data_IF_195419689299
#
_entry.id   IF_195419689299
#
_cell.length_a   1.000
_cell.length_b   1.000
_cell.length_c   1.000
_cell.angle_alpha   90.00
_cell.angle_beta   90.00
_cell.angle_gamma   90.00
#
_symmetry.space_group_name_H-M   'P 1'
#
loop_
_entity.id
_entity.type
_entity.pdbx_description
1 polymer ?
#
# COMPACT_ATOMS: atom_id res chain seq x y z
N UNK A 1 -8.81 -9.46 -26.29
CA UNK A 1 -9.02 -8.82 -25.87
C UNK A 1 -8.33 -7.45 -26.27
N UNK A 2 -8.46 -6.32 -26.22
CA UNK A 2 -7.37 -4.84 -26.76
C UNK A 2 -6.80 -4.35 -25.70
N UNK A 3 -5.81 -3.98 -24.84
CA UNK A 3 -5.08 -3.37 -24.08
C UNK A 3 -6.11 -2.34 -23.22
N UNK A 4 -6.39 -1.43 -24.55
CA UNK A 4 -7.03 -0.22 -23.88
C UNK A 4 -9.14 -0.38 -22.96
N UNK A 5 -9.00 -1.81 -23.75
CA UNK A 5 -10.15 -2.15 -22.97
C UNK A 5 -10.23 -3.08 -21.99
N UNK A 6 -9.01 -3.85 -22.05
CA UNK A 6 -8.78 -4.25 -20.33
C UNK A 6 -8.11 -3.34 -18.83
N UNK A 7 -7.43 -2.24 -19.54
CA UNK A 7 -7.25 -0.98 -18.55
C UNK A 7 -8.31 -0.33 -18.30
N UNK A 8 -9.30 0.13 -19.16
CA UNK A 8 -10.37 0.55 -19.49
C UNK A 8 -11.61 -0.23 -17.93
N UNK A 9 -11.29 -1.89 -18.31
CA UNK A 9 -12.21 -2.47 -17.31
C UNK A 9 -11.90 -2.40 -15.66
N UNK A 10 -10.34 -2.63 -16.00
CA UNK A 10 -9.98 -2.96 -14.52
C UNK A 10 -10.19 -1.47 -13.72
N UNK A 11 -9.88 -0.42 -14.56
CA UNK A 11 -9.72 1.05 -13.98
C UNK A 11 -11.24 1.26 -13.27
N UNK A 12 -12.08 1.13 -13.81
CA UNK A 12 -13.68 1.19 -13.66
C UNK A 12 -13.91 0.61 -12.74
N UNK A 13 -13.39 -0.68 -12.46
CA UNK A 13 -13.60 -2.07 -11.13
C UNK A 13 -12.65 -1.37 -9.98
N UNK A 14 -11.68 -1.24 -10.46
CA UNK A 14 -10.88 -0.27 -9.12
C UNK A 14 -11.70 1.20 -8.70
N UNK A 15 -12.12 1.91 -9.46
CA UNK A 15 -12.86 3.44 -9.19
C UNK A 15 -13.75 2.86 -8.45
N UNK A 16 -14.92 1.89 -8.86
CA UNK A 16 -16.16 1.60 -8.13
C UNK A 16 -15.71 1.35 -6.87
N UNK A 17 -14.86 -0.03 -6.51
CA UNK A 17 -14.50 -0.18 -5.26
C UNK A 17 -13.81 0.85 -4.29
N UNK A 18 -13.31 1.64 -4.70
CA UNK A 18 -12.70 2.88 -3.88
C UNK A 18 -14.12 4.18 -3.94
N UNK A 19 -14.71 4.32 -4.59
CA UNK A 19 -15.84 5.14 -4.39
C UNK A 19 -16.76 4.53 -3.51
N UNK A 20 -17.02 3.02 -3.55
CA UNK A 20 -17.53 2.40 -2.02
C UNK A 20 -17.29 2.36 -1.08
N UNK A 21 -15.65 2.13 -0.75
CA UNK A 21 -15.05 2.24 -0.02
C UNK A 21 -14.73 3.75 0.98
N UNK A 22 -15.18 4.75 0.35
CA UNK A 22 -14.62 6.28 0.68
C UNK A 22 -16.44 6.55 1.47
N UNK A 23 -17.76 5.76 0.51
CA UNK A 23 -18.60 6.32 1.17
C UNK A 23 -18.93 5.50 2.74
N UNK A 24 -18.34 3.76 2.70
CA UNK A 24 -17.94 3.46 4.09
C UNK A 24 -17.43 3.90 4.68
N UNK A 25 -16.29 4.77 4.72
CA UNK A 25 -15.11 5.46 5.36
C UNK A 25 -15.88 6.59 5.66
N UNK A 26 -16.05 7.45 5.23
CA UNK A 26 -16.95 8.69 5.47
C UNK A 26 -18.11 8.38 6.51
N UNK A 27 -18.43 7.15 6.45
CA UNK A 27 -19.34 7.00 7.31
C UNK A 27 -19.33 6.39 9.05
N UNK A 28 -18.18 5.37 9.05
CA UNK A 28 -18.11 4.91 10.21
C UNK A 28 -16.30 5.74 10.62
N UNK A 29 -15.44 6.24 9.42
CA UNK A 29 -14.17 6.98 10.21
C UNK A 29 -14.24 8.70 10.34
N UNK A 30 -15.77 9.40 10.12
CA UNK A 30 -16.23 11.12 10.34
C UNK A 30 -17.78 10.75 10.70
N UNK A 31 -18.81 10.31 10.34
CA UNK A 31 -19.52 10.50 11.17
C UNK A 31 -20.12 9.69 12.24
N UNK A 32 -20.09 8.52 12.51
CA UNK A 32 -19.51 7.74 13.77
C UNK A 32 -19.07 8.54 14.93
N UNK A 33 -17.54 9.06 15.11
CA UNK A 33 -16.23 9.80 15.79
C UNK A 33 -17.50 11.08 16.13
N UNK A 34 -18.14 11.82 15.07
CA UNK A 34 -18.55 13.14 15.24
C UNK A 34 -19.63 12.78 15.54
N UNK A 35 -20.59 11.74 15.70
CA UNK A 35 -21.65 11.86 16.46
C UNK A 35 -21.53 11.53 18.25
N UNK A 36 -20.41 10.50 18.51
CA UNK A 36 -19.86 10.17 19.85
C UNK A 36 -19.46 11.27 20.31
N UNK A 37 -18.29 12.31 20.04
CA UNK A 37 -18.18 13.39 20.49
C UNK A 37 -19.86 14.19 20.80
N UNK A 38 -20.83 14.48 19.61
CA UNK A 38 -21.86 15.09 20.03
C UNK A 38 -22.45 14.58 21.24
N UNK A 39 -22.46 13.03 21.73
CA UNK A 39 -23.87 12.75 22.60
C UNK A 39 -22.75 12.59 23.94
N UNK A 40 -20.92 12.85 23.67
CA UNK A 40 -20.43 12.47 25.07
C UNK A 40 -20.20 14.03 25.45
N UNK A 41 -20.74 14.99 24.79
CA UNK A 41 -20.16 16.01 25.31
C UNK A 41 -18.66 16.88 25.57
N UNK A 42 -17.89 15.84 25.28
CA UNK A 42 -16.28 15.88 25.13
C UNK A 42 -16.10 17.09 24.79
N UNK A 43 -15.22 17.73 25.64
CA UNK A 43 -14.34 18.88 25.19
C UNK A 43 -12.84 18.44 24.39
N UNK A 44 -12.06 17.40 24.54
CA UNK A 44 -10.77 16.79 24.02
C UNK A 44 -11.25 16.38 22.50
N UNK A 45 -10.38 17.23 21.64
CA UNK A 45 -10.04 16.90 20.49
C UNK A 45 -9.65 15.34 19.97
N UNK A 46 -10.34 14.81 19.45
CA UNK A 46 -10.49 13.83 18.63
C UNK A 46 -9.87 13.63 17.20
N UNK A 47 -8.41 12.85 16.66
CA UNK A 47 -7.65 12.61 15.59
C UNK A 47 -8.17 11.72 15.25
N UNK A 48 -8.93 11.11 14.01
CA UNK A 48 -8.51 10.18 13.25
C UNK A 48 -7.68 10.60 11.76
N UNK A 49 -7.16 8.96 11.84
CA UNK A 49 -6.05 8.90 10.27
C UNK A 49 -6.83 8.73 9.33
N UNK A 50 -6.19 9.54 7.96
CA UNK A 50 -7.22 8.86 6.70
C UNK A 50 -6.52 7.87 5.70
N UNK A 51 -4.83 7.97 6.40
CA UNK A 51 -3.93 6.89 5.45
C UNK A 51 -4.05 5.32 5.60
N UNK A 52 -4.02 4.79 6.92
CA UNK A 52 -4.19 3.85 7.26
C UNK A 52 -5.41 3.27 6.58
N UNK A 53 -6.35 3.06 6.88
CA UNK A 53 -7.36 2.86 6.53
C UNK A 53 -7.07 2.40 4.63
N UNK A 54 -6.80 3.73 4.16
CA UNK A 54 -6.60 3.88 2.76
C UNK A 54 -5.35 2.64 2.13
N UNK A 55 -4.22 2.47 2.95
CA UNK A 55 -3.46 1.84 3.01
C UNK A 55 -3.67 -0.47 3.12
N UNK A 56 -4.58 -0.42 3.95
CA UNK A 56 -5.44 -1.39 3.92
C UNK A 56 -6.38 -1.94 2.65
N UNK A 57 -6.93 -0.77 2.36
CA UNK A 57 -7.79 -0.87 1.38
C UNK A 57 -7.18 -1.11 -0.11
N UNK A 58 -5.87 -0.24 -0.69
CA UNK A 58 -5.12 -0.85 -1.35
C UNK A 58 -4.21 -1.60 -1.42
N UNK A 59 -3.78 -2.58 -0.38
CA UNK A 59 -3.28 -3.78 -0.58
C UNK A 59 -4.55 -4.87 -0.93
N UNK A 60 -5.79 -5.01 -0.10
CA UNK A 60 -6.94 -5.56 -0.74
C UNK A 60 -7.16 -5.54 -1.86
N UNK A 61 -7.75 -4.53 -2.35
CA UNK A 61 -7.92 -4.48 -3.81
C UNK A 61 -7.06 -5.01 -5.37
N UNK A 62 -6.01 -4.37 -4.90
CA UNK A 62 -5.00 -5.13 -6.01
C UNK A 62 -4.45 -6.54 -5.69
N UNK A 63 -4.65 -7.35 -4.27
CA UNK A 63 -4.87 -8.72 -4.08
C UNK A 63 -6.18 -9.19 -4.60
N UNK A 64 -7.17 -8.90 -4.84
CA UNK A 64 -8.37 -9.37 -5.28
C UNK A 64 -8.36 -9.31 -6.63
N UNK A 65 -8.20 -7.59 -7.12
CA UNK A 65 -7.83 -7.47 -9.09
C UNK A 65 -7.12 -9.22 -9.43
N UNK A 66 -5.83 -9.54 -8.82
CA UNK A 66 -4.99 -10.47 -9.25
C UNK A 66 -5.90 -11.87 -9.11
N UNK A 67 -6.67 -11.97 -8.64
CA UNK A 67 -6.99 -13.30 -8.67
C UNK A 67 -8.07 -13.84 -9.51
N UNK A 68 -8.96 -12.89 -9.70
CA UNK A 68 -10.45 -12.72 -10.45
C UNK A 68 -9.82 -12.17 -12.03
N UNK A 69 -9.19 -11.28 -11.90
CA UNK A 69 -9.22 -10.39 -13.43
C UNK A 69 -8.02 -11.10 -14.00
N UNK A 70 -7.05 -11.71 -13.39
CA UNK A 70 -5.89 -12.11 -14.11
C UNK A 70 -6.12 -13.16 -15.21
N UNK A 71 -7.46 -14.21 -14.67
CA UNK A 71 -8.08 -15.75 -15.49
C UNK A 71 -8.80 -14.80 -16.37
N UNK A 72 -9.09 -13.80 -15.94
CA UNK A 72 -10.37 -13.67 -16.82
C UNK A 72 -9.77 -12.84 -18.05
N UNK A 73 -8.72 -12.13 -17.57
CA UNK A 73 -7.60 -11.44 -19.16
C UNK A 73 -6.87 -12.65 -20.17
N UNK A 74 -6.54 -13.61 -19.29
CA UNK A 74 -5.83 -14.91 -20.18
C UNK A 74 -6.91 -15.54 -20.69
N UNK A 75 -8.07 -15.62 -20.20
CA UNK A 75 -9.20 -16.37 -20.65
C UNK A 75 -9.60 -15.59 -22.29
N UNK A 76 -9.61 -14.44 -22.15
CA UNK A 76 -9.41 -13.28 -23.34
C UNK A 76 -8.67 -12.73 -24.23
N UNK A 77 -7.80 -13.80 -24.27
CA UNK A 77 -6.23 -14.00 -24.87
C UNK A 77 -5.26 -12.87 -25.14
N UNK A 78 -5.02 -12.04 -23.60
CA UNK A 78 -4.32 -11.05 -23.13
C UNK A 78 -2.91 -11.44 -23.10
N UNK A 79 -2.10 -11.27 -23.51
CA UNK A 79 -0.41 -11.11 -23.39
C UNK A 79 -0.18 -11.23 -21.84
N UNK A 80 0.84 -11.65 -21.43
CA UNK A 80 1.49 -11.54 -19.88
C UNK A 80 2.27 -10.16 -19.68
N UNK A 81 2.70 -9.57 -20.87
CA UNK A 81 3.23 -8.34 -20.47
C UNK A 81 2.15 -7.21 -20.60
N UNK A 82 1.31 -7.41 -21.30
CA UNK A 82 0.13 -6.60 -21.68
C UNK A 82 -1.10 -6.66 -20.42
N UNK A 83 -0.54 -7.56 -19.79
CA UNK A 83 -1.45 -7.53 -17.96
C UNK A 83 -0.80 -7.24 -17.18
N UNK A 84 0.08 -7.61 -17.09
CA UNK A 84 1.54 -6.62 -16.18
C UNK A 84 1.30 -5.18 -16.11
N UNK A 85 1.65 -4.48 -17.56
CA UNK A 85 0.88 -2.81 -17.82
C UNK A 85 -0.22 -2.55 -17.94
N UNK A 86 -0.95 -3.17 -17.87
CA UNK A 86 -2.70 -2.97 -17.55
C UNK A 86 -2.86 -2.62 -15.85
N UNK A 87 -1.95 -3.74 -14.92
CA UNK A 87 -1.98 -3.76 -13.57
C UNK A 87 -1.48 -2.47 -13.38
N UNK A 88 -0.10 -2.55 -13.61
CA UNK A 88 0.62 -1.34 -13.42
C UNK A 88 0.20 0.47 -13.59
N UNK A 89 -0.74 0.28 -14.55
CA UNK A 89 -1.34 1.65 -15.12
C UNK A 89 -2.79 1.78 -14.09
N UNK A 90 -2.79 0.96 -13.86
CA UNK A 90 -3.82 0.90 -12.59
C UNK A 90 -3.75 1.08 -11.28
N UNK A 91 -2.50 0.36 -10.25
CA UNK A 91 -2.36 1.01 -8.95
C UNK A 91 -1.69 2.37 -9.37
N UNK A 92 -1.53 2.99 -10.70
CA UNK A 92 -0.72 3.96 -10.90
C UNK A 92 -1.48 4.77 -10.90
N UNK A 93 -2.44 5.22 -11.12
CA UNK A 93 -4.19 5.71 -11.26
C UNK A 93 -4.68 5.77 -10.26
N UNK A 94 -5.04 4.78 -9.47
CA UNK A 94 -5.75 4.73 -8.62
C UNK A 94 -4.97 5.20 -7.15
N UNK A 95 -3.67 4.95 -7.07
CA UNK A 95 -2.83 5.57 -6.07
C UNK A 95 -2.40 6.69 -6.03
N UNK A 96 -2.55 7.41 -7.28
CA UNK A 96 -2.75 9.29 -7.39
C UNK A 96 -3.74 9.35 -6.92
N UNK A 97 -5.27 8.93 -7.26
CA UNK A 97 -6.66 9.94 -7.06
C UNK A 97 -6.63 9.26 -5.71
N UNK A 98 -6.30 8.16 -4.91
CA UNK A 98 -6.37 8.34 -3.73
C UNK A 98 -5.72 9.04 -2.66
N UNK A 99 -4.24 9.58 -2.89
CA UNK A 99 -3.47 10.34 -2.80
C UNK A 99 -3.84 12.16 -2.68
N UNK A 100 -4.48 11.98 -3.35
CA UNK A 100 -5.40 13.69 -3.68
C UNK A 100 -6.86 13.21 -2.40
N UNK A 101 -7.63 12.64 -2.96
CA UNK A 101 -8.81 12.63 -1.74
C UNK A 101 -7.95 12.53 -0.28
N UNK A 102 -7.08 11.89 -0.11
CA UNK A 102 -6.39 11.74 1.56
C UNK A 102 -6.05 13.19 1.56
N UNK A 103 -5.44 13.66 0.88
CA UNK A 103 -4.92 15.18 1.34
C UNK A 103 -5.88 15.94 1.59
N UNK A 104 -7.09 16.46 0.81
CA UNK A 104 -8.40 17.47 0.54
C UNK A 104 -9.09 16.71 1.77
N UNK A 105 -8.89 15.49 2.28
CA UNK A 105 -9.62 14.83 3.29
C UNK A 105 -9.09 14.93 5.01
N UNK A 106 -7.90 15.29 4.65
CA UNK A 106 -7.01 15.59 5.84
C UNK A 106 -6.76 17.53 5.92
N UNK A 107 -7.39 18.22 4.95
CA UNK A 107 -7.56 19.42 5.36
C UNK A 107 -9.19 19.73 6.26
N UNK A 108 -9.63 18.85 6.15
CA UNK A 108 -11.30 19.16 6.50
C UNK A 108 -11.34 18.92 8.49
N UNK A 109 -11.31 19.83 8.70
CA UNK A 109 -11.52 20.00 10.23
C UNK A 109 -12.92 20.38 10.85
N UNK A 110 -13.69 19.61 11.50
CA UNK A 110 -14.90 19.84 11.85
C UNK A 110 -14.93 19.77 13.49
N UNK A 111 -14.79 20.63 14.16
CA UNK A 111 -14.70 21.66 15.13
C UNK A 111 -13.53 20.90 16.21
N UNK A 112 -13.86 20.10 17.00
CA UNK A 112 -12.94 19.27 17.94
C UNK A 112 -12.63 17.94 17.17
N UNK A 113 -13.11 17.92 16.06
CA UNK A 113 -12.48 16.78 15.41
C UNK A 113 -12.17 16.75 14.32
N UNK A 114 -10.36 16.14 13.83
CA UNK A 114 -9.47 16.60 13.29
C UNK A 114 -9.16 15.68 12.22
N UNK A 115 -9.48 15.07 11.59
CA UNK A 115 -8.52 14.47 10.11
C UNK A 115 -7.31 14.42 9.64
N UNK A 116 -6.32 13.70 10.12
CA UNK A 116 -4.76 13.93 10.05
C UNK A 116 -4.26 13.04 9.21
N UNK A 117 -3.01 12.48 8.53
CA UNK A 117 -2.52 11.83 8.38
C UNK A 117 -0.73 11.85 8.98
N UNK A 118 -0.57 10.81 9.81
CA UNK A 118 -0.05 10.70 10.51
C UNK A 118 1.58 10.39 10.14
N UNK A 119 1.65 10.15 8.78
CA UNK A 119 2.79 10.60 8.07
C UNK A 119 3.49 11.86 7.78
N UNK A 120 2.18 12.53 7.57
CA UNK A 120 2.47 14.28 7.53
C UNK A 120 2.22 15.10 8.89
N UNK A 121 2.55 14.43 9.67
CA UNK A 121 1.87 15.34 11.34
C UNK A 121 3.38 15.92 11.53
N UNK A 122 3.42 16.78 12.50
CA UNK A 122 4.33 17.73 12.79
C UNK A 122 5.39 16.48 13.56
N UNK A 123 5.58 15.64 13.78
CA UNK A 123 6.17 14.71 14.40
C UNK A 123 6.96 13.74 13.96
N UNK A 124 6.32 13.19 12.32
CA UNK A 124 7.27 12.48 11.07
C UNK A 124 7.47 13.26 9.94
N UNK A 125 7.10 13.20 8.42
CA UNK A 125 7.73 13.60 7.44
C UNK A 125 6.70 14.69 7.39
N UNK A 126 6.87 15.74 8.25
CA UNK A 126 6.07 17.39 8.34
C UNK A 126 6.96 17.95 6.79
N UNK A 127 5.56 18.54 5.72
CA UNK A 127 6.31 19.58 5.03
C UNK A 127 5.14 20.28 4.58
N UNK A 128 6.18 21.80 4.37
CA UNK A 128 4.61 22.37 4.12
C UNK A 128 4.81 22.43 2.12
N UNK A 129 5.35 21.96 1.90
CA UNK A 129 5.14 21.36 0.30
C UNK A 129 3.95 20.41 -0.34
N UNK A 130 2.67 21.10 -0.70
CA UNK A 130 1.91 20.35 -0.88
C UNK A 130 2.14 19.48 -2.01
N UNK A 131 3.08 19.29 -2.83
CA UNK A 131 3.89 18.35 -4.03
C UNK A 131 4.30 17.52 -3.51
N UNK A 132 5.27 17.84 -2.39
CA UNK A 132 6.31 16.68 -1.31
C UNK A 132 5.30 16.00 -0.90
N UNK A 133 4.01 16.53 -0.11
CA UNK A 133 3.50 15.35 0.73
C UNK A 133 2.27 14.76 -0.27
N UNK A 134 1.94 15.20 -1.44
CA UNK A 134 1.52 14.49 -2.20
C UNK A 134 2.12 13.38 -2.91
N UNK A 135 3.68 13.50 -3.16
CA UNK A 135 4.78 12.85 -3.83
C UNK A 135 4.67 11.44 -2.47
N UNK A 136 4.75 12.27 -1.41
CA UNK A 136 4.75 11.28 -0.44
C UNK A 136 3.91 9.82 -0.23
N UNK A 137 2.61 10.57 0.11
CA UNK A 137 1.13 9.47 -0.02
C UNK A 137 1.17 8.88 -1.27
N UNK A 138 1.54 9.31 -2.35
CA UNK A 138 1.44 8.74 -3.83
C UNK A 138 2.00 7.48 -3.83
N UNK A 139 3.29 7.76 -3.78
CA UNK A 139 4.31 6.54 -3.71
C UNK A 139 4.46 5.89 -2.52
N UNK A 140 3.84 5.93 -1.06
CA UNK A 140 3.37 4.80 -0.45
C UNK A 140 2.03 4.25 -0.60
N UNK A 141 1.27 4.94 -1.08
CA UNK A 141 -0.36 3.97 -1.58
C UNK A 141 0.51 3.13 -3.11
N UNK A 142 1.22 3.45 -3.71
CA UNK A 142 1.77 2.62 -5.02
C UNK A 142 2.98 1.58 -3.78
N UNK A 143 3.44 1.70 -3.74
CA UNK A 143 4.19 0.60 -2.93
C UNK A 143 3.43 -0.75 -2.50
N UNK A 144 2.23 0.12 -1.14
CA UNK A 144 1.41 -1.13 -0.84
C UNK A 144 0.32 -1.68 -1.94
N UNK A 145 0.05 -1.37 -2.67
CA UNK A 145 -0.77 -1.40 -3.77
C UNK A 145 0.05 -2.39 -5.00
N UNK A 146 1.76 -1.97 -4.89
CA UNK A 146 2.29 -3.23 -5.47
C UNK A 146 2.61 -4.63 -4.76
N UNK A 147 2.84 -4.23 -3.15
CA UNK A 147 2.55 -5.39 -2.40
C UNK A 147 1.67 -6.31 -2.18
N UNK A 148 0.17 -5.76 -2.95
CA UNK A 148 -0.58 -6.09 -2.89
C UNK A 148 -1.22 -7.63 -3.91
N UNK A 149 -0.79 -6.33 -5.23
CA UNK A 149 -0.31 -7.47 -6.42
C UNK A 149 0.35 -8.83 -6.56
N UNK A 150 1.84 -8.37 -5.58
CA UNK A 150 2.55 -9.78 -5.32
C UNK A 150 2.19 -10.66 -4.36
N UNK A 151 0.96 -10.24 -3.60
CA UNK A 151 0.35 -11.15 -2.65
C UNK A 151 -0.58 -11.78 -3.35
N UNK A 152 -0.82 -11.39 -4.28
CA UNK A 152 -2.24 -11.82 -5.32
C UNK A 152 -1.91 -12.62 -5.77
N UNK A 153 -0.43 -12.96 -6.23
CA UNK A 153 -0.20 -13.61 -7.41
C UNK A 153 0.63 -14.46 -6.80
N UNK A 154 1.12 -14.59 -5.40
CA UNK A 154 1.52 -15.38 -4.63
C UNK A 154 0.24 -16.62 -4.08
N UNK A 155 -0.48 -15.90 -3.88
CA UNK A 155 -1.86 -16.64 -3.32
C UNK A 155 -2.42 -17.71 -4.41
N UNK A 156 -2.41 -16.81 -5.60
CA UNK A 156 -2.91 -17.53 -6.82
C UNK A 156 -1.98 -19.05 -7.55
N UNK A 157 -0.75 -18.91 -7.27
CA UNK A 157 0.27 -19.75 -7.96
C UNK A 157 0.24 -20.83 -6.85
N UNK A 158 0.86 -20.46 -5.47
CA UNK A 158 0.74 -21.40 -4.66
C UNK A 158 -0.58 -22.01 -3.45
N UNK A 159 -1.29 -23.28 -3.55
CA UNK A 159 -2.20 -23.93 -3.14
C UNK A 159 -1.77 -24.93 -2.09
N UNK A 160 -2.69 -24.86 -1.04
CA UNK A 160 -2.27 -26.02 0.10
C UNK A 160 -1.22 -25.93 0.77
N UNK A 161 -0.82 -27.19 1.16
CA UNK A 161 0.69 -27.59 1.64
C UNK A 161 1.53 -26.33 1.31
N UNK A 162 1.80 -26.46 0.57
CA UNK A 162 3.33 -25.80 -0.36
C UNK A 162 2.92 -24.41 0.51
N UNK A 163 2.03 -23.63 0.14
CA UNK A 163 1.85 -22.49 0.40
C UNK A 163 2.38 -22.15 1.94
N UNK A 164 1.54 -22.94 2.79
CA UNK A 164 1.94 -23.23 4.25
C UNK A 164 3.81 -23.01 4.40
N UNK A 165 4.08 -23.80 4.11
CA UNK A 165 5.79 -23.83 4.14
C UNK A 165 6.75 -23.07 3.82
N UNK A 166 6.08 -22.32 2.64
CA UNK A 166 6.63 -21.06 2.13
C UNK A 166 6.59 -19.77 2.92
N UNK A 167 5.17 -19.68 3.34
CA UNK A 167 4.68 -18.64 5.18
C UNK A 167 5.63 -19.14 5.41
N UNK A 168 6.05 -19.96 6.25
CA UNK A 168 6.70 -20.54 7.25
C UNK A 168 8.09 -20.30 7.07
N UNK A 169 8.36 -20.37 6.04
CA UNK A 169 9.85 -19.86 5.66
C UNK A 169 10.33 -18.35 5.55
N UNK A 170 9.73 -18.04 4.83
CA UNK A 170 9.55 -16.16 4.82
C UNK A 170 9.06 -15.75 5.80
N UNK A 171 8.43 -16.07 7.23
CA UNK A 171 8.47 -15.96 8.36
C UNK A 171 9.30 -16.16 9.75
N UNK A 172 10.12 -17.42 9.02
CA UNK A 172 11.62 -17.53 9.65
C UNK A 172 12.89 -15.94 9.30
N UNK A 173 12.76 -15.76 8.30
CA UNK A 173 13.58 -14.42 7.35
C UNK A 173 14.04 -13.44 8.72
N UNK A 174 13.30 -12.75 9.15
CA UNK A 174 13.34 -11.45 10.15
C UNK A 174 13.50 -12.80 11.78
N UNK A 175 13.08 -13.53 11.48
CA UNK A 175 14.02 -13.82 13.25
C UNK A 175 15.19 -14.74 13.05
N UNK A 176 15.62 -14.67 12.08
CA UNK A 176 17.42 -15.66 11.32
C UNK A 176 18.34 -13.86 11.43
N UNK A 177 17.45 -13.01 10.60
CA UNK A 177 17.86 -11.49 10.82
C UNK A 177 18.40 -11.00 12.42
N UNK A 178 17.37 -11.07 13.12
CA UNK A 178 17.13 -10.66 14.18
C UNK A 178 18.20 -10.80 15.45
N UNK A 179 18.43 -12.41 15.06
CA UNK A 179 19.36 -13.59 15.41
C UNK A 179 20.60 -13.24 15.63
N UNK A 180 21.19 -12.60 13.80
CA UNK A 180 22.33 -12.27 13.55
C UNK A 180 22.49 -11.19 13.66
N UNK A 181 21.88 -10.02 14.06
CA UNK A 181 21.90 -8.78 14.82
C UNK A 181 22.47 -9.01 16.02
N UNK A 182 22.14 -9.66 16.51
CA UNK A 182 21.88 -9.96 18.34
C UNK A 182 23.49 -10.39 18.22
N UNK A 183 23.72 -11.47 17.58
CA UNK A 183 25.16 -12.24 17.47
C UNK A 183 26.00 -11.07 17.42
N UNK A 184 25.68 -9.97 16.10
CA UNK A 184 27.30 -9.11 15.69
C UNK A 184 28.05 -8.39 16.81
N UNK A 185 28.76 -8.18 16.64
CA UNK A 185 29.33 -7.12 17.50
C UNK A 185 28.96 -5.66 17.15
N UNK A 186 28.80 -4.69 18.01
CA UNK A 186 28.84 -3.13 18.27
C UNK A 186 28.92 -2.63 16.99
N UNK A 187 29.88 -2.79 16.23
CA UNK A 187 30.17 -1.62 15.05
C UNK A 187 29.22 -2.58 14.11
N UNK A 188 28.85 -4.07 14.23
CA UNK A 188 27.50 -4.38 13.03
C UNK A 188 26.35 -4.16 13.50
N UNK A 189 25.96 -4.03 14.85
CA UNK A 189 24.64 -3.35 15.12
C UNK A 189 24.86 -2.09 14.64
N UNK A 190 25.65 -1.31 15.26
CA UNK A 190 25.24 0.59 14.26
C UNK A 190 25.33 0.20 12.93
N UNK A 191 26.11 -0.37 12.45
CA UNK A 191 25.87 -0.15 10.92
C UNK A 191 24.53 -0.58 10.10
N UNK A 192 23.94 -1.82 10.79
CA UNK A 192 22.55 -2.07 10.44
C UNK A 192 21.37 -0.72 11.28
N UNK A 193 22.07 -0.49 12.37
CA UNK A 193 21.13 1.48 12.98
C UNK A 193 21.11 2.22 12.09
N UNK A 194 22.05 2.39 11.45
CA UNK A 194 22.59 3.48 10.52
C UNK A 194 21.90 3.16 9.05
N UNK A 195 22.08 1.74 9.05
CA UNK A 195 21.33 1.53 7.54
C UNK A 195 19.22 1.70 7.75
N UNK A 196 18.93 1.08 9.06
CA UNK A 196 17.77 1.21 9.16
C UNK A 196 17.17 2.96 9.32
N UNK A 197 17.79 3.72 9.77
CA UNK A 197 17.77 5.13 9.91
C UNK A 197 17.93 5.84 8.60
N UNK A 198 19.09 5.55 7.49
CA UNK A 198 18.69 6.01 6.15
C UNK A 198 17.33 5.28 5.50
N UNK A 199 16.93 4.24 5.69
CA UNK A 199 16.15 3.79 5.04
C UNK A 199 14.43 4.48 5.41
N UNK A 200 14.70 4.78 6.43
CA UNK A 200 13.52 5.78 7.08
C UNK A 200 13.43 7.21 7.28
N UNK A 201 14.87 7.57 6.47
CA UNK A 201 15.19 8.84 6.36
C UNK A 201 15.43 9.73 7.47
N UNK A 202 15.80 9.32 8.67
CA UNK A 202 16.12 9.76 10.05
C UNK A 202 17.33 10.54 9.96
N UNK A 203 17.37 11.96 10.20
CA UNK A 203 18.66 12.26 10.67
C UNK A 203 18.76 12.67 12.14
N UNK A 204 19.77 13.00 12.43
CA UNK A 204 19.99 13.82 13.98
C UNK A 204 20.00 15.14 14.22
N UNK A 205 20.08 15.56 12.88
CA UNK A 205 20.54 17.28 12.55
C UNK A 205 18.82 17.91 12.18
N UNK A 206 18.17 16.68 11.53
CA UNK A 206 17.26 17.40 10.33
C UNK A 206 15.16 17.02 11.04
N UNK A 207 15.53 15.92 11.69
CA UNK A 207 14.58 14.55 12.03
C UNK A 207 14.60 13.40 11.38
N UNK A 208 12.97 13.37 11.13
CA UNK A 208 12.43 12.54 10.16
C UNK A 208 12.67 13.71 8.42
N UNK A 209 13.03 13.27 7.64
CA UNK A 209 13.31 13.73 5.95
C UNK A 209 12.49 12.85 5.23
N UNK A 210 11.22 13.47 4.20
CA UNK A 210 10.31 12.60 3.80
C UNK A 210 11.20 12.20 2.34
N UNK A 211 12.39 13.39 1.85
CA UNK A 211 12.88 12.57 0.68
C UNK A 211 13.57 11.37 0.51
N UNK A 212 14.29 10.75 1.47
CA UNK A 212 14.82 9.62 1.42
C UNK A 212 13.97 8.76 1.56
N UNK A 213 13.15 8.61 2.01
CA UNK A 213 11.73 7.60 2.36
C UNK A 213 11.33 7.34 1.78
N UNK A 214 10.60 8.12 0.49
CA UNK A 214 10.11 8.52 -0.81
C UNK A 214 10.83 7.59 -1.69
N UNK A 215 12.72 7.70 -1.41
CA UNK A 215 13.70 6.86 -2.64
C UNK A 215 13.23 5.22 -2.31
N UNK A 216 13.63 5.13 -0.93
CA UNK A 216 13.54 3.77 -0.29
C UNK A 216 11.82 2.82 -0.75
N UNK A 217 10.78 3.92 -0.74
CA UNK A 217 9.26 2.97 -1.21
C UNK A 217 9.43 3.12 -2.38
N UNK A 218 9.66 3.79 -3.14
CA UNK A 218 10.41 3.82 -4.65
C UNK A 218 10.82 3.09 -5.35
N UNK A 219 12.35 2.86 -4.99
CA UNK A 219 13.25 1.58 -5.45
C UNK A 219 12.33 0.37 -4.39
N UNK A 220 11.35 -0.02 -3.65
CA UNK A 220 11.16 -1.10 -3.41
C UNK A 220 10.06 -1.04 -3.94
N UNK A 221 9.44 -0.38 -4.41
CA UNK A 221 8.05 -0.80 -5.70
C UNK A 221 8.48 -1.21 -6.89
N UNK A 222 9.61 -0.85 -7.45
CA UNK A 222 10.50 -0.92 -8.67
C UNK A 222 10.52 -3.24 -7.93
N UNK A 223 11.51 -3.24 -7.18
CA UNK A 223 11.62 -4.85 -6.95
C UNK A 223 10.41 -5.03 -6.70
N UNK A 224 9.39 -4.69 -6.26
CA UNK A 224 8.24 -5.78 -6.49
C UNK A 224 7.30 -5.90 -7.40
N UNK A 225 7.71 -4.67 -8.17
CA UNK A 225 7.05 -4.96 -9.89
C UNK A 225 7.81 -5.87 -10.12
N UNK A 226 9.11 -6.03 -10.57
CA UNK A 226 10.17 -7.36 -10.93
C UNK A 226 9.52 -8.48 -10.39
N UNK A 227 9.59 -8.66 -9.26
CA UNK A 227 8.78 -9.69 -8.47
C UNK A 227 7.90 -9.99 -9.39
N UNK A 228 6.44 -9.26 -8.98
CA UNK A 228 5.33 -9.51 -9.60
C UNK A 228 5.74 -9.83 -11.39
N UNK A 229 6.32 -9.05 -12.46
CA UNK A 229 6.52 -9.57 -13.77
C UNK A 229 7.04 -10.81 -14.05
N UNK A 230 7.80 -11.25 -13.19
CA UNK A 230 8.66 -12.40 -12.68
C UNK A 230 6.87 -13.85 -12.70
N UNK A 231 7.00 -13.54 -11.75
CA UNK A 231 5.60 -14.57 -11.06
C UNK A 231 4.40 -14.36 -12.33
N UNK A 232 4.24 -13.29 -12.48
CA UNK A 232 3.36 -13.46 -13.74
C UNK A 232 3.96 -14.18 -14.91
N UNK A 233 4.57 -13.60 -15.36
CA UNK A 233 5.50 -14.97 -16.36
C UNK A 233 5.76 -16.73 -16.48
N UNK A 234 5.84 -16.92 -15.16
CA UNK A 234 5.93 -18.27 -14.47
C UNK A 234 4.42 -18.47 -14.21
N UNK A 235 3.69 -18.11 -13.97
CA UNK A 235 2.14 -18.79 -13.52
C UNK A 235 1.28 -19.03 -14.68
N UNK A 236 1.05 -20.67 -14.11
CA UNK A 236 0.10 -21.75 -14.78
C UNK A 236 -1.59 -20.84 -14.37
N UNK A 237 -2.37 -21.25 -15.29
CA UNK A 237 -3.56 -20.65 -15.19
C UNK A 237 -4.46 -22.08 -14.05
N UNK A 238 -4.03 -22.50 -13.22
CA UNK A 238 -5.25 -23.31 -12.11
C UNK A 238 -6.23 -23.36 -12.07
N UNK A 239 -7.16 -24.29 -12.87
CA UNK A 239 -8.66 -24.53 -12.57
C UNK A 239 -8.83 -25.27 -11.33
N UNK A 240 -9.13 -23.82 -10.59
CA UNK A 240 -10.13 -24.63 -9.09
C UNK A 240 -11.07 -25.56 -9.38
N UNK A 241 -10.52 -26.83 -9.59
CA UNK A 241 -11.85 -27.97 -9.29
C UNK A 241 -12.71 -27.66 -7.94
N UNK A 242 -14.03 -27.84 -8.50
CA UNK A 242 -15.48 -27.52 -7.51
C UNK A 242 -14.83 -28.13 -6.49
#
# INVERSE_FOLDING_TARGET
>A
MKFKVATRYLLIHQLISLGIFFIWWILFGILFPVFGLYVSGSNEPVSSDVLIPIVFFSIIISFLSMNSDFKFFIQCGLKRFSIFIVNLSAIAISSLLSSIIALLLSKLSIDKFNLTIFLISKDAYHSDNFLLSLLLVFILLFFFSSLGLVLGTFNDIFSGFKKIIILLLVMSIPIVLSILIQLGNSAMKNKWFNFLKSIIGYSREKGFSPLPFITTLFIGSIVLLFLFYFMNRSHEVQRKGV
#
